data_IF_459463677062
#
_entry.id   IF_459463677062
#
_cell.length_a   1.000
_cell.length_b   1.000
_cell.length_c   1.000
_cell.angle_alpha   90.00
_cell.angle_beta   90.00
_cell.angle_gamma   90.00
#
_symmetry.space_group_name_H-M   'P 1'
#
loop_
_entity.id
_entity.type
_entity.pdbx_description
1 polymer ?
#
# COMPACT_ATOMS: atom_id res chain seq x y z
N UNK A 1 1.47 6.88 -12.86
CA UNK A 1 1.00 6.39 -11.98
C UNK A 1 1.17 4.88 -11.37
N UNK A 2 1.91 5.06 -9.71
CA UNK A 2 2.05 3.28 -9.41
C UNK A 2 1.09 3.24 -8.38
N UNK A 3 0.41 2.65 -7.92
CA UNK A 3 0.09 2.08 -6.26
C UNK A 3 0.29 0.37 -5.61
N UNK A 4 0.15 0.65 -4.89
CA UNK A 4 0.35 -0.99 -3.86
C UNK A 4 -0.08 -1.29 -3.02
N UNK A 5 -0.62 -2.13 -2.29
CA UNK A 5 -1.48 -2.46 -1.19
C UNK A 5 -0.96 -3.68 -0.56
N UNK A 6 -0.56 -3.54 0.65
CA UNK A 6 0.88 -4.04 1.86
C UNK A 6 0.17 -4.28 2.95
N UNK A 7 -0.03 -5.28 3.94
CA UNK A 7 -0.43 -6.04 4.96
C UNK A 7 0.11 -4.96 6.05
N UNK A 8 -0.04 -4.50 6.65
CA UNK A 8 0.07 -2.77 7.48
C UNK A 8 1.34 -4.34 8.90
N UNK A 9 2.89 -3.58 9.06
CA UNK A 9 3.21 -4.39 9.85
C UNK A 9 2.68 -3.90 11.44
N UNK A 10 2.42 -5.37 12.03
CA UNK A 10 1.75 -5.20 12.99
C UNK A 10 3.06 -6.07 13.88
N UNK A 11 3.86 -6.20 13.39
CA UNK A 11 5.13 -7.13 14.55
C UNK A 11 6.12 -6.12 14.27
N UNK A 12 6.96 -5.74 15.02
CA UNK A 12 8.17 -5.20 15.34
C UNK A 12 9.47 -6.14 13.94
N UNK A 13 9.86 -5.12 13.25
CA UNK A 13 10.80 -5.60 12.48
C UNK A 13 12.55 -4.76 12.27
N UNK A 14 12.80 -4.43 14.20
CA UNK A 14 13.97 -4.23 13.84
C UNK A 14 14.29 -3.65 15.43
N UNK A 15 14.81 -5.00 16.47
CA UNK A 15 14.85 -4.01 17.48
C UNK A 15 16.71 -3.27 17.32
N UNK A 16 16.67 -1.87 17.23
CA UNK A 16 18.00 -1.08 17.19
C UNK A 16 18.57 -0.96 15.76
N UNK A 17 17.52 -1.19 15.02
CA UNK A 17 18.22 -0.78 13.18
C UNK A 17 18.06 -1.47 12.22
N UNK A 18 18.03 -3.02 12.62
CA UNK A 18 18.05 -3.85 11.92
C UNK A 18 17.34 -3.90 10.61
N UNK A 19 17.45 -4.94 9.47
CA UNK A 19 16.90 -4.53 8.34
C UNK A 19 15.99 -4.76 8.32
N UNK A 20 15.05 -4.76 7.95
CA UNK A 20 13.36 -4.76 8.12
C UNK A 20 13.28 -5.19 6.83
N UNK A 21 12.80 -6.57 6.40
CA UNK A 21 11.75 -6.82 5.20
C UNK A 21 10.63 -6.66 4.82
N UNK A 22 10.45 -5.94 3.63
CA UNK A 22 9.20 -5.68 3.30
C UNK A 22 8.23 -6.47 2.83
N UNK A 23 6.70 -6.22 3.70
CA UNK A 23 5.80 -7.24 3.29
C UNK A 23 5.78 -7.25 1.95
N UNK A 24 5.08 -8.87 1.87
CA UNK A 24 4.76 -9.18 0.66
C UNK A 24 3.86 -8.39 -0.02
N UNK A 25 3.62 -7.93 -1.28
CA UNK A 25 2.67 -7.12 -2.03
C UNK A 25 1.76 -7.76 -2.03
N UNK A 26 0.17 -7.26 -1.88
CA UNK A 26 -0.91 -8.33 -2.38
C UNK A 26 -1.89 -7.85 -3.47
N UNK A 27 -1.82 -6.68 -3.75
CA UNK A 27 -1.74 -5.97 -4.99
C UNK A 27 -1.26 -4.36 -5.06
N UNK A 28 -0.89 -4.73 -7.07
CA UNK A 28 0.34 -3.86 -7.22
C UNK A 28 -0.39 -3.45 -8.62
N UNK A 29 -0.77 -2.21 -9.37
CA UNK A 29 -0.50 -1.47 -10.59
C UNK A 29 0.63 -0.73 -10.85
N UNK A 30 0.66 -0.93 -11.88
CA UNK A 30 2.02 0.21 -12.28
C UNK A 30 1.65 0.30 -13.84
N UNK A 31 1.60 2.24 -14.13
CA UNK A 31 1.81 2.69 -15.36
C UNK A 31 0.20 2.67 -15.25
N UNK A 32 -0.56 2.85 -14.17
CA UNK A 32 -2.06 3.99 -14.50
C UNK A 32 -2.23 4.98 -14.45
N UNK A 33 -2.98 5.42 -15.72
CA UNK A 33 -3.38 6.75 -16.07
C UNK A 33 -3.69 7.81 -14.37
N UNK A 34 -2.63 8.77 -14.92
CA UNK A 34 -3.28 9.82 -13.74
C UNK A 34 -4.62 10.04 -13.14
N UNK A 35 -5.50 9.55 -12.31
CA UNK A 35 -7.17 10.16 -11.97
C UNK A 35 -6.86 10.26 -10.59
N UNK A 36 -7.62 11.63 -10.51
CA UNK A 36 -7.99 11.83 -8.60
C UNK A 36 -8.87 10.92 -8.01
N UNK A 37 -9.09 9.76 -8.43
CA UNK A 37 -9.96 8.76 -8.00
C UNK A 37 -9.21 7.18 -8.22
N UNK A 38 -9.05 6.38 -7.15
CA UNK A 38 -8.33 5.24 -7.56
C UNK A 38 -9.53 4.23 -6.96
N UNK A 39 -9.90 3.15 -7.80
CA UNK A 39 -11.00 2.28 -7.07
C UNK A 39 -10.36 0.69 -7.19
N UNK A 40 -10.10 -0.34 -6.28
CA UNK A 40 -9.50 -1.33 -5.97
C UNK A 40 -10.53 -2.36 -5.12
N UNK A 41 -10.48 -3.57 -5.29
CA UNK A 41 -10.93 -4.68 -4.25
C UNK A 41 -9.82 -5.03 -3.01
N UNK A 42 -11.00 -4.55 -2.10
CA UNK A 42 -9.92 -5.27 -0.63
C UNK A 42 -9.77 -6.44 -0.89
N UNK A 43 -8.56 -6.75 0.17
CA UNK A 43 -7.94 -8.15 0.30
C UNK A 43 -9.21 -8.70 0.77
N UNK A 44 -9.05 -10.32 0.73
CA UNK A 44 -9.61 -10.97 1.25
C UNK A 44 -9.58 -11.35 2.73
N UNK A 45 -8.17 -11.30 3.07
CA UNK A 45 -7.86 -11.59 4.63
C UNK A 45 -8.60 -10.75 5.29
N UNK A 46 -9.14 -10.73 6.19
CA UNK A 46 -8.96 -9.87 7.40
C UNK A 46 -8.18 -9.15 7.86
N UNK A 47 -7.95 -7.79 8.24
CA UNK A 47 -6.79 -7.54 8.97
C UNK A 47 -6.01 -5.35 8.52
N UNK A 48 -5.23 -5.33 9.14
CA UNK A 48 -4.48 -4.22 8.71
C UNK A 48 -3.74 -3.60 7.74
N UNK A 49 -3.83 -3.03 6.56
CA UNK A 49 -3.10 -3.02 5.39
C UNK A 49 -2.67 -1.21 5.27
N UNK A 50 -1.81 -1.09 4.33
CA UNK A 50 -1.39 0.19 3.77
C UNK A 50 -1.29 0.30 2.53
N UNK A 51 -2.13 1.50 1.80
CA UNK A 51 -2.72 1.65 0.69
C UNK A 51 -0.97 2.35 -0.14
N UNK A 52 -0.38 2.56 -0.69
CA UNK A 52 0.77 3.59 -0.78
C UNK A 52 0.25 4.09 -2.72
N UNK A 53 0.55 5.29 -2.84
CA UNK A 53 0.95 5.30 -4.09
C UNK A 53 1.72 6.24 -4.82
N UNK A 54 2.16 6.25 -5.70
CA UNK A 54 3.29 6.90 -6.52
C UNK A 54 3.30 7.82 -7.36
N UNK A 55 3.51 9.00 -7.58
CA UNK A 55 2.81 10.17 -8.34
C UNK A 55 4.58 10.48 -9.08
N UNK A 56 4.56 10.24 -10.27
CA UNK A 56 6.19 10.45 -11.20
C UNK A 56 5.76 11.97 -11.57
N UNK A 57 6.74 13.04 -11.64
CA UNK A 57 6.13 14.52 -12.62
C UNK A 57 7.22 13.74 -13.75
N UNK A 58 7.20 14.85 -14.58
CA UNK A 58 7.91 14.77 -16.19
C UNK A 58 9.42 14.67 -15.84
N UNK A 59 10.00 15.26 -14.69
CA UNK A 59 11.66 15.04 -14.35
C UNK A 59 12.08 13.88 -13.18
N UNK A 60 11.24 12.82 -13.45
CA UNK A 60 11.30 11.64 -12.76
C UNK A 60 11.22 12.10 -10.57
N UNK A 61 10.75 13.13 -10.40
CA UNK A 61 10.61 13.21 -9.36
C UNK A 61 9.58 12.53 -8.91
N UNK A 62 9.12 11.90 -7.77
CA UNK A 62 7.96 11.38 -6.91
C UNK A 62 7.51 11.50 -5.76
N UNK A 63 6.28 11.82 -5.85
CA UNK A 63 5.10 12.17 -4.85
C UNK A 63 4.61 10.90 -4.42
N UNK A 64 5.20 10.70 -3.16
CA UNK A 64 4.33 9.46 -2.19
C UNK A 64 2.99 9.34 -0.85
N UNK A 65 2.53 8.81 -1.14
CA UNK A 65 1.38 9.12 -0.11
C UNK A 65 1.00 7.75 0.33
N UNK A 66 0.41 7.34 1.73
CA UNK A 66 -0.02 6.32 2.34
C UNK A 66 -1.08 6.80 3.05
N UNK A 67 -1.97 5.24 3.10
CA UNK A 67 -3.19 5.48 4.09
C UNK A 67 -3.65 4.28 4.72
N UNK A 68 -3.78 3.89 5.99
CA UNK A 68 -3.85 2.97 6.68
C UNK A 68 -5.13 2.60 6.30
N UNK A 69 -5.52 1.40 6.43
CA UNK A 69 -6.90 1.31 6.56
C UNK A 69 -6.64 -0.81 7.34
N UNK A 70 -8.04 -1.05 7.94
CA UNK A 70 -8.37 -2.24 8.26
C UNK A 70 -9.31 -2.82 7.13
N UNK A 71 -9.11 -4.25 6.95
CA UNK A 71 -10.38 -5.31 6.12
C UNK A 71 -10.83 -5.53 7.56
N UNK A 72 -12.27 -5.39 7.32
CA UNK A 72 -12.85 -6.22 8.30
C UNK A 72 -13.78 -7.21 7.71
N UNK A 73 -14.37 -8.20 8.76
CA UNK A 73 -15.22 -9.49 8.24
C UNK A 73 -16.39 -8.66 7.70
N UNK A 74 -16.70 -9.04 6.40
CA UNK A 74 -18.28 -8.86 6.15
C UNK A 74 -19.43 -9.33 7.11
N UNK A 75 -20.09 -7.89 6.87
CA UNK A 75 -21.29 -7.68 8.17
C UNK A 75 -22.01 -8.84 7.64
N UNK A 76 -22.27 -9.66 8.99
CA UNK A 76 -23.92 -10.87 8.55
C UNK A 76 -24.92 -10.34 7.92
#
# INVERSE_FOLDING_TARGET
MDYEILPDIVEYYGLGGDHENKPPTILSQKGVPYSTHIQFTAPDKEGPYRFFVYVKDKNNNAGVANIPFYVGKPGK
#
